data_IF_022285493619
#
_entry.id   IF_022285493619
#
_cell.length_a   1.000
_cell.length_b   1.000
_cell.length_c   1.000
_cell.angle_alpha   90.00
_cell.angle_beta   90.00
_cell.angle_gamma   90.00
#
_symmetry.space_group_name_H-M   'P 1'
#
loop_
_entity.id
_entity.type
_entity.pdbx_description
1 polymer ?
#
# COMPACT_ATOMS: atom_id res chain seq x y z
N UNK A 1 32.25 19.85 40.39
CA UNK A 1 30.38 19.74 40.66
C UNK A 1 29.64 21.07 39.52
N UNK A 2 30.10 22.54 39.57
CA UNK A 2 29.59 23.33 39.65
C UNK A 2 29.95 24.24 38.30
N UNK A 3 31.16 23.09 37.08
CA UNK A 3 31.77 24.04 35.73
C UNK A 3 31.14 22.95 34.49
N UNK A 4 30.03 22.55 34.51
CA UNK A 4 29.42 21.44 33.98
C UNK A 4 27.81 22.01 33.57
N UNK A 5 27.06 22.76 34.34
CA UNK A 5 25.97 23.50 33.94
C UNK A 5 26.00 24.56 33.36
N UNK A 6 26.95 25.33 32.77
CA UNK A 6 27.13 26.50 31.86
C UNK A 6 27.43 26.30 31.04
N UNK A 7 27.16 25.21 30.32
CA UNK A 7 27.52 25.12 28.87
C UNK A 7 26.30 24.90 28.18
N UNK A 8 25.03 24.85 28.80
CA UNK A 8 23.91 23.91 28.63
C UNK A 8 23.06 25.69 28.19
N UNK A 9 23.57 26.38 28.39
CA UNK A 9 22.89 27.99 28.23
C UNK A 9 23.41 28.97 27.13
N UNK A 10 23.85 28.20 26.58
CA UNK A 10 24.09 28.45 24.53
C UNK A 10 22.40 28.82 24.21
N UNK A 11 22.15 30.40 24.28
CA UNK A 11 20.72 30.26 23.65
C UNK A 11 21.28 30.61 22.31
N UNK A 12 19.74 29.14 21.37
CA UNK A 12 20.29 29.27 20.02
C UNK A 12 20.15 30.92 19.25
N UNK A 13 21.50 30.92 19.18
CA UNK A 13 21.76 31.94 17.99
C UNK A 13 21.48 31.67 16.51
N UNK A 14 20.83 30.92 16.36
CA UNK A 14 20.11 30.58 14.99
C UNK A 14 18.43 30.55 14.62
N UNK A 15 18.08 30.77 13.27
CA UNK A 15 16.87 31.08 13.34
C UNK A 15 16.44 29.52 13.50
N UNK A 16 14.96 29.71 14.14
CA UNK A 16 14.49 28.05 14.40
C UNK A 16 14.56 27.03 13.58
N UNK A 17 14.30 27.23 12.61
CA UNK A 17 14.77 26.33 11.01
C UNK A 17 16.11 25.55 10.88
N UNK A 18 16.83 26.31 11.95
CA UNK A 18 18.42 25.63 11.92
C UNK A 18 18.42 24.59 13.08
N UNK A 19 17.62 24.99 14.20
CA UNK A 19 17.92 23.83 15.42
C UNK A 19 18.14 22.45 14.75
N UNK A 20 19.15 21.73 15.02
CA UNK A 20 19.17 20.20 14.91
C UNK A 20 18.15 19.95 15.27
N UNK A 21 17.84 19.58 16.43
CA UNK A 21 16.42 19.48 17.08
C UNK A 21 14.66 19.51 16.03
N UNK A 22 14.44 20.52 15.67
CA UNK A 22 13.23 20.85 14.81
C UNK A 22 13.41 20.47 13.64
N UNK A 23 14.91 20.48 12.81
CA UNK A 23 15.19 19.40 11.73
C UNK A 23 14.91 18.18 11.69
N UNK A 24 15.35 17.79 13.07
CA UNK A 24 14.96 16.15 13.05
C UNK A 24 14.02 15.68 13.43
N UNK A 25 12.89 16.77 14.20
CA UNK A 25 11.82 16.43 14.24
C UNK A 25 10.94 16.39 13.43
N UNK A 26 11.15 17.81 12.14
CA UNK A 26 10.44 17.74 11.37
C UNK A 26 10.58 16.40 10.34
N UNK A 27 11.97 16.19 9.69
CA UNK A 27 12.09 14.83 9.17
C UNK A 27 11.57 13.98 9.58
N UNK A 28 11.09 13.21 11.24
CA UNK A 28 10.09 12.51 10.86
C UNK A 28 8.49 12.05 10.58
N UNK A 29 8.53 13.75 10.96
CA UNK A 29 6.93 13.93 10.40
C UNK A 29 6.74 14.17 9.22
N UNK A 30 7.86 14.20 8.39
CA UNK A 30 7.90 14.47 6.51
C UNK A 30 8.20 13.10 6.40
N UNK A 31 8.94 12.39 6.74
CA UNK A 31 8.68 10.71 6.52
C UNK A 31 7.72 10.13 6.51
N UNK A 32 6.49 10.60 7.73
CA UNK A 32 5.33 9.98 7.91
C UNK A 32 4.33 10.38 6.79
N UNK A 33 4.25 11.32 6.53
CA UNK A 33 3.79 11.64 5.37
C UNK A 33 3.83 11.63 4.79
N UNK A 34 5.46 11.12 3.67
CA UNK A 34 5.64 10.27 2.43
C UNK A 34 5.26 9.02 2.62
N UNK A 35 5.52 7.84 3.67
CA UNK A 35 4.28 6.88 3.78
C UNK A 35 3.05 6.82 3.33
N UNK A 36 2.36 7.84 3.84
CA UNK A 36 0.88 8.20 3.81
C UNK A 36 0.77 8.52 2.42
N UNK A 37 1.65 9.24 1.96
CA UNK A 37 1.37 9.56 0.27
C UNK A 37 1.33 8.24 -0.52
N UNK A 38 2.71 7.50 -0.14
CA UNK A 38 2.74 6.24 -1.05
C UNK A 38 1.79 5.38 -1.16
N UNK A 39 1.58 4.51 0.28
CA UNK A 39 0.40 4.51 0.41
C UNK A 39 -1.01 4.70 0.03
N UNK A 40 -1.23 5.56 0.13
CA UNK A 40 -2.56 6.38 -0.56
C UNK A 40 -2.26 6.50 -2.17
N UNK A 41 -1.16 6.56 -3.01
CA UNK A 41 -1.69 6.81 -4.25
C UNK A 41 -1.14 5.06 -4.82
N UNK A 42 -0.66 4.01 -3.89
CA UNK A 42 -0.70 2.88 -4.24
C UNK A 42 -1.85 1.96 -4.55
N UNK A 43 -2.91 2.32 -2.94
CA UNK A 43 -4.37 2.11 -2.91
C UNK A 43 -4.88 2.44 -3.73
N UNK A 44 -5.31 3.75 -4.26
CA UNK A 44 -5.94 4.72 -4.76
C UNK A 44 -5.59 4.81 -6.10
N UNK A 45 -4.63 5.04 -6.48
CA UNK A 45 -4.43 5.06 -7.97
C UNK A 45 -3.65 3.98 -8.99
N UNK A 46 -4.46 2.84 -8.34
CA UNK A 46 -3.97 1.53 -9.34
C UNK A 46 -2.74 1.14 -9.46
N UNK A 47 -1.27 1.54 -8.68
CA UNK A 47 -0.38 1.92 -9.11
C UNK A 47 0.62 0.90 -8.17
N UNK A 48 0.53 -0.61 -8.55
CA UNK A 48 0.65 -1.69 -7.37
C UNK A 48 2.13 -2.02 -7.52
N UNK A 49 3.04 -0.96 -8.12
CA UNK A 49 4.55 -0.70 -8.32
C UNK A 49 5.48 -0.40 -7.02
N UNK A 50 4.44 0.04 -6.06
CA UNK A 50 5.15 0.83 -4.89
C UNK A 50 4.84 -0.12 -3.89
N UNK A 51 5.85 -0.33 -2.87
CA UNK A 51 6.54 -1.57 -1.56
C UNK A 51 5.35 -1.08 -0.34
N UNK A 52 4.04 -0.60 -0.71
CA UNK A 52 3.77 -0.20 0.71
C UNK A 52 3.22 -1.54 1.80
N UNK A 53 3.15 -2.54 1.93
CA UNK A 53 3.36 -3.34 2.69
C UNK A 53 5.00 -3.49 3.57
N UNK A 54 5.97 -3.10 2.53
CA UNK A 54 7.18 -2.84 3.04
C UNK A 54 7.32 -1.65 4.43
N UNK A 55 6.57 -0.83 3.27
CA UNK A 55 6.49 0.36 3.84
C UNK A 55 5.53 0.26 5.42
N UNK A 56 4.47 -0.21 5.44
CA UNK A 56 3.34 -0.26 7.12
C UNK A 56 4.59 -0.96 7.89
N UNK A 57 4.92 -2.35 7.28
CA UNK A 57 6.23 -2.87 8.06
C UNK A 57 6.92 -2.08 8.54
N UNK A 58 7.92 -1.52 8.03
CA UNK A 58 9.20 -0.34 7.91
C UNK A 58 8.37 0.47 9.45
N UNK A 59 7.53 1.09 9.17
CA UNK A 59 7.21 2.64 9.72
C UNK A 59 7.03 2.01 11.59
N UNK A 60 6.05 0.29 11.28
CA UNK A 60 6.17 -0.36 12.59
C UNK A 60 7.41 -0.36 13.54
N UNK A 61 8.23 -1.28 12.74
CA UNK A 61 9.32 -1.61 13.50
C UNK A 61 10.48 -0.61 13.74
N UNK A 62 10.66 0.62 13.07
CA UNK A 62 10.83 1.90 13.30
C UNK A 62 10.07 2.73 14.52
N UNK A 63 9.19 2.36 14.78
CA UNK A 63 8.45 3.32 16.15
C UNK A 63 9.04 1.68 17.42
N UNK A 64 9.37 0.69 17.15
CA UNK A 64 9.62 0.06 18.16
C UNK A 64 11.17 0.13 18.23
N UNK A 65 11.87 0.60 18.04
CA UNK A 65 13.18 0.70 18.03
C UNK A 65 13.48 2.73 19.01
N UNK A 66 12.08 3.01 18.96
CA UNK A 66 12.40 4.52 19.47
C UNK A 66 13.24 5.43 18.16
N UNK A 67 13.79 4.82 16.94
CA UNK A 67 14.49 5.17 15.80
C UNK A 67 13.89 6.83 15.17
N UNK A 68 12.23 6.75 15.19
CA UNK A 68 11.43 7.75 14.79
C UNK A 68 11.49 8.75 16.05
N UNK A 69 12.32 9.91 15.73
CA UNK A 69 12.16 10.70 16.82
C UNK A 69 11.01 11.68 16.42
N UNK A 70 9.52 10.62 16.48
CA UNK A 70 8.85 11.29 16.35
C UNK A 70 7.99 11.06 17.57
N UNK A 71 6.64 11.50 18.09
CA UNK A 71 6.63 11.32 19.61
C UNK A 71 5.02 10.51 19.36
N UNK A 72 5.47 9.65 18.42
CA UNK A 72 4.02 8.96 18.07
C UNK A 72 3.98 7.47 18.49
N UNK A 73 2.60 7.39 19.52
CA UNK A 73 2.22 5.66 20.01
C UNK A 73 2.05 4.73 18.66
N UNK A 74 2.63 3.45 19.02
CA UNK A 74 2.10 2.07 17.27
C UNK A 74 0.47 2.45 17.65
N UNK A 75 -0.36 3.00 18.63
CA UNK A 75 -1.75 3.40 18.30
C UNK A 75 -1.79 4.17 17.24
N UNK A 76 -1.67 5.11 17.55
CA UNK A 76 -1.52 6.87 16.69
C UNK A 76 -1.00 6.28 15.43
N UNK A 77 0.31 5.74 15.20
CA UNK A 77 0.44 5.66 13.31
C UNK A 77 -0.20 4.75 12.93
N UNK A 78 -0.99 3.00 13.56
CA UNK A 78 -1.37 2.36 13.03
C UNK A 78 -2.88 2.72 12.75
N UNK A 79 -3.52 3.64 13.26
CA UNK A 79 -4.39 4.71 13.31
C UNK A 79 -4.49 5.46 11.96
N UNK A 80 -3.42 6.17 11.69
CA UNK A 80 -3.63 7.06 10.88
C UNK A 80 -2.93 6.15 9.69
N UNK A 81 -2.39 5.18 9.75
CA UNK A 81 -2.00 4.62 8.37
C UNK A 81 -3.17 3.33 7.52
N UNK A 82 -4.26 2.93 8.87
CA UNK A 82 -5.68 2.81 8.42
C UNK A 82 -6.02 3.84 7.80
N UNK A 83 -6.42 4.68 8.18
CA UNK A 83 -7.31 6.03 7.94
C UNK A 83 -6.94 6.45 6.54
N UNK A 84 -5.62 6.24 6.22
CA UNK A 84 -4.63 6.53 4.96
C UNK A 84 -5.31 5.97 3.73
N UNK A 85 -4.93 4.14 4.53
CA UNK A 85 -5.15 3.42 3.38
C UNK A 85 -6.51 3.00 2.68
N UNK A 86 -7.68 3.22 4.17
CA UNK A 86 -9.30 3.03 3.92
C UNK A 86 -9.80 4.32 3.09
N UNK A 87 -8.92 5.99 3.23
CA UNK A 87 -9.04 6.70 2.30
C UNK A 87 -8.66 6.69 0.49
N UNK A 88 -7.51 5.93 0.38
CA UNK A 88 -7.10 5.26 -1.01
C UNK A 88 -8.06 4.52 -1.60
N UNK A 89 -8.91 3.48 -0.54
CA UNK A 89 -9.53 2.91 -1.23
C UNK A 89 -11.13 3.01 -1.75
N UNK A 90 -11.25 4.30 -0.70
CA UNK A 90 -12.94 4.71 -0.91
C UNK A 90 -12.37 5.38 -2.25
N UNK A 91 -11.27 6.45 -2.40
CA UNK A 91 -10.95 6.82 -3.66
C UNK A 91 -10.96 6.05 -5.34
N UNK A 92 -10.17 4.78 -4.87
CA UNK A 92 -10.82 3.53 -6.46
C UNK A 92 -11.33 2.95 -6.26
N UNK A 93 -12.55 3.29 -5.42
CA UNK A 93 -14.20 2.41 -5.39
C UNK A 93 -14.94 4.04 -6.04
N UNK A 94 -14.44 5.13 -5.88
CA UNK A 94 -15.15 6.26 -6.28
C UNK A 94 -14.96 6.37 -8.23
N UNK A 95 -13.51 5.65 -8.18
CA UNK A 95 -13.26 6.20 -9.48
C UNK A 95 -13.88 4.67 -10.66
N UNK A 96 -13.77 3.48 -9.78
CA UNK A 96 -14.13 2.43 -10.62
C UNK A 96 -15.95 2.90 -10.87
N UNK A 97 -16.51 3.81 -9.93
CA UNK A 97 -17.98 4.05 -9.74
C UNK A 97 -18.11 4.60 -10.70
N UNK A 98 -17.54 5.85 -11.03
CA UNK A 98 -17.50 7.45 -11.73
C UNK A 98 -16.91 6.68 -13.47
N UNK A 99 -16.07 6.10 -13.48
CA UNK A 99 -15.50 5.41 -14.55
C UNK A 99 -16.45 4.07 -15.49
N UNK A 100 -16.85 3.50 -14.71
CA UNK A 100 -17.95 2.22 -14.69
C UNK A 100 -19.00 2.33 -16.07
N UNK A 101 -19.92 3.30 -15.64
CA UNK A 101 -20.80 4.40 -16.24
C UNK A 101 -20.27 4.79 -17.69
N UNK A 102 -19.27 5.14 -17.88
CA UNK A 102 -18.81 5.91 -19.17
C UNK A 102 -18.05 3.93 -20.05
N UNK A 103 -17.78 3.52 -19.30
CA UNK A 103 -17.03 2.34 -20.05
C UNK A 103 -18.28 1.15 -20.73
N UNK A 104 -19.69 1.47 -20.46
CA UNK A 104 -20.51 0.94 -20.87
C UNK A 104 -21.04 1.79 -21.82
N UNK A 105 -20.91 2.91 -22.21
CA UNK A 105 -21.59 3.82 -23.25
C UNK A 105 -21.14 3.71 -24.47
N UNK A 106 -19.86 2.37 -24.95
CA UNK A 106 -18.99 2.51 -25.88
C UNK A 106 -19.12 0.44 -26.03
N UNK A 107 -20.25 0.35 -26.25
CA UNK A 107 -19.74 -1.54 -26.53
C UNK A 107 -19.41 -1.72 -27.49
N UNK A 108 -18.11 -1.14 -28.18
CA UNK A 108 -17.67 -1.37 -29.34
C UNK A 108 -16.25 -1.85 -28.94
N UNK A 109 -15.19 -1.58 -27.95
CA UNK A 109 -14.27 -1.61 -27.65
C UNK A 109 -13.82 -3.00 -28.01
N UNK A 110 -12.42 -3.37 -28.75
CA UNK A 110 -12.18 -5.20 -28.28
C UNK A 110 -11.25 -4.56 -27.41
N UNK A 111 -11.56 -3.95 -26.53
CA UNK A 111 -10.64 -4.44 -25.25
C UNK A 111 -11.54 -4.60 -24.00
N UNK A 112 -12.59 -4.29 -24.31
CA UNK A 112 -13.76 -4.76 -23.05
C UNK A 112 -15.21 -4.95 -23.43
N UNK A 113 -15.63 -6.42 -23.09
CA UNK A 113 -16.95 -7.30 -23.30
C UNK A 113 -17.44 -6.85 -22.17
N UNK A 114 -19.26 -7.02 -22.30
CA UNK A 114 -19.88 -6.54 -21.26
C UNK A 114 -19.84 -7.83 -20.22
N UNK A 115 -19.74 -9.02 -21.03
CA UNK A 115 -19.42 -10.46 -20.21
C UNK A 115 -18.21 -10.28 -18.70
N UNK A 116 -17.20 -9.73 -18.93
CA UNK A 116 -16.40 -9.31 -18.22
C UNK A 116 -17.25 -8.81 -16.73
N UNK A 117 -17.45 -7.67 -17.04
CA UNK A 117 -18.71 -6.72 -16.09
C UNK A 117 -20.04 -7.21 -15.60
N UNK A 118 -20.57 -8.21 -16.18
CA UNK A 118 -21.88 -9.55 -15.85
C UNK A 118 -20.88 -10.42 -14.79
N UNK A 119 -19.67 -10.94 -15.13
CA UNK A 119 -19.14 -12.04 -14.15
C UNK A 119 -18.49 -11.20 -13.14
N UNK A 120 -17.69 -10.30 -13.09
CA UNK A 120 -17.59 -9.17 -12.11
C UNK A 120 -18.82 -8.68 -11.30
N UNK A 121 -19.76 -8.05 -11.78
CA UNK A 121 -21.10 -8.57 -10.68
C UNK A 121 -21.40 -9.74 -10.17
N UNK A 122 -21.70 -10.73 -10.39
CA UNK A 122 -21.83 -12.40 -10.99
C UNK A 122 -20.98 -12.71 -9.26
N UNK A 123 -19.74 -12.47 -9.66
CA UNK A 123 -18.56 -12.69 -8.73
C UNK A 123 -18.60 -11.69 -7.32
N UNK A 124 -19.17 -11.04 -7.66
CA UNK A 124 -19.41 -10.34 -5.97
C UNK A 124 -20.86 -10.41 -5.68
N UNK A 125 -22.11 -10.88 -6.27
CA UNK A 125 -22.93 -11.62 -5.69
C UNK A 125 -22.93 -12.68 -5.44
N UNK A 126 -21.60 -13.48 -5.88
CA UNK A 126 -21.88 -14.86 -5.55
C UNK A 126 -21.06 -15.41 -4.31
N UNK A 127 -19.82 -14.33 -4.21
CA UNK A 127 -18.45 -14.44 -2.94
C UNK A 127 -18.89 -13.52 -1.74
N UNK A 128 -20.03 -12.54 -2.27
CA UNK A 128 -19.91 -11.52 -1.61
C UNK A 128 -18.72 -10.50 -0.95
N UNK A 129 -19.29 -9.80 0.18
CA UNK A 129 -17.93 -9.09 0.75
C UNK A 129 -16.83 -9.59 1.63
N UNK A 130 -16.71 -10.72 1.34
CA UNK A 130 -15.40 -11.58 2.15
C UNK A 130 -14.45 -11.19 0.94
N UNK A 131 -14.57 -11.75 0.08
CA UNK A 131 -13.84 -11.20 -1.23
C UNK A 131 -12.60 -10.16 -0.82
N UNK A 132 -13.75 -8.82 -0.65
CA UNK A 132 -12.98 -7.63 -0.45
C UNK A 132 -12.21 -7.96 1.10
N UNK A 133 -12.25 -8.32 2.12
CA UNK A 133 -11.09 -8.72 3.03
C UNK A 133 -9.86 -9.22 2.50
N UNK A 134 -10.35 -10.84 1.76
CA UNK A 134 -9.27 -11.22 1.50
C UNK A 134 -8.08 -10.90 0.66
N UNK A 135 -8.67 -10.02 -0.56
CA UNK A 135 -8.18 -8.98 -1.39
C UNK A 135 -6.74 -8.12 -0.86
N UNK A 136 -6.99 -8.01 0.37
CA UNK A 136 -6.19 -7.00 1.15
C UNK A 136 -4.73 -7.57 1.73
N UNK A 137 -4.96 -8.74 1.53
CA UNK A 137 -3.67 -9.15 1.94
C UNK A 137 -3.09 -10.23 0.18
N UNK A 138 -3.67 -9.58 -0.85
CA UNK A 138 -2.71 -10.07 -2.30
C UNK A 138 -2.85 -8.60 -2.70
N UNK A 139 -1.28 -8.35 -2.49
CA UNK A 139 -0.84 -7.06 -3.04
C UNK A 139 -1.52 -6.40 -4.40
N UNK A 140 -1.75 -7.21 -5.45
CA UNK A 140 -2.17 -7.10 -6.65
C UNK A 140 -3.48 -6.65 -6.55
N UNK A 141 -4.18 -8.04 -6.07
CA UNK A 141 -5.71 -7.84 -5.98
C UNK A 141 -6.28 -6.73 -5.60
N UNK A 142 -5.61 -5.83 -3.89
CA UNK A 142 -6.06 -5.02 -3.37
C UNK A 142 -6.11 -4.09 -3.88
N UNK A 143 -5.63 -3.30 -5.16
CA UNK A 143 -5.34 -2.21 -5.63
C UNK A 143 -6.67 -2.27 -6.89
N UNK A 144 -6.79 -3.51 -7.45
CA UNK A 144 -8.27 -3.73 -8.10
C UNK A 144 -9.27 -4.01 -7.55
N UNK A 145 -9.52 -4.42 -6.48
CA UNK A 145 -10.85 -5.12 -6.23
C UNK A 145 -11.84 -3.63 -5.22
N UNK A 146 -11.08 -2.66 -4.98
CA UNK A 146 -12.10 -1.24 -4.84
C UNK A 146 -12.47 -0.97 -6.26
N UNK A 147 -11.37 -0.79 -7.16
CA UNK A 147 -12.01 0.00 -8.32
C UNK A 147 -13.03 -1.49 -9.06
N UNK A 148 -12.79 -2.58 -8.87
CA UNK A 148 -13.71 -3.60 -9.50
C UNK A 148 -15.13 -3.40 -8.47
N UNK A 149 -15.45 -3.64 -7.41
CA UNK A 149 -16.15 -3.24 -6.69
C UNK A 149 -17.04 -2.17 -6.96
N UNK A 150 -16.35 -0.65 -7.26
CA UNK A 150 -17.20 0.56 -7.95
C UNK A 150 -17.75 0.20 -9.06
N UNK A 151 -16.87 -0.61 -10.28
CA UNK A 151 -17.08 -0.79 -10.80
C UNK A 151 -18.53 -1.67 -11.99
N UNK A 152 -17.94 -2.56 -10.95
CA UNK A 152 -19.62 -3.73 -10.66
C UNK A 152 -20.63 -3.26 -10.05
N UNK A 153 -20.44 -1.86 -9.63
CA UNK A 153 -22.05 -1.21 -8.72
C UNK A 153 -22.16 -1.38 -7.33
N UNK A 154 -21.52 -1.84 -6.75
CA UNK A 154 -21.52 -2.87 -5.29
C UNK A 154 -22.01 -1.86 -4.13
N UNK A 155 -23.21 -1.93 -3.55
CA UNK A 155 -23.66 -0.93 -2.75
C UNK A 155 -22.75 -0.36 -1.55
N UNK A 156 -22.52 0.71 -1.74
CA UNK A 156 -21.60 1.35 -0.78
C UNK A 156 -21.19 1.21 0.44
N UNK A 157 -22.53 0.97 0.95
CA UNK A 157 -22.74 0.37 2.67
C UNK A 157 -21.81 -1.10 2.86
N UNK A 158 -22.22 -1.86 1.76
CA UNK A 158 -21.50 -3.21 1.63
C UNK A 158 -19.67 -2.95 1.39
N UNK A 159 -19.65 -1.97 0.08
CA UNK A 159 -18.23 -2.09 0.17
C UNK A 159 -17.56 -1.22 1.43
N UNK A 160 -18.02 -0.58 2.09
CA UNK A 160 -17.46 0.24 3.32
C UNK A 160 -17.20 -0.97 4.41
N UNK A 161 -18.30 -1.32 4.78
CA UNK A 161 -18.48 -2.52 5.73
C UNK A 161 -16.94 -3.39 6.08
N UNK A 162 -17.21 -4.23 4.63
CA UNK A 162 -16.12 -5.23 4.54
C UNK A 162 -14.82 -4.61 3.64
N UNK A 163 -14.57 -3.72 3.19
CA UNK A 163 -13.30 -2.83 3.01
C UNK A 163 -12.45 -2.54 4.42
N UNK A 164 -13.48 -2.41 4.94
CA UNK A 164 -12.88 -1.44 6.03
C UNK A 164 -12.15 -2.75 7.08
N UNK A 165 -13.12 -3.53 7.40
CA UNK A 165 -12.32 -4.53 8.18
C UNK A 165 -11.11 -5.35 7.40
N UNK A 166 -11.09 -5.43 6.43
CA UNK A 166 -9.96 -5.89 5.18
C UNK A 166 -8.97 -4.42 5.77
N UNK A 167 -8.96 -3.46 5.38
CA UNK A 167 -8.07 -2.51 5.67
C UNK A 167 -7.38 -2.42 7.18
N UNK A 168 -8.58 -2.64 8.00
CA UNK A 168 -7.95 -2.79 9.33
C UNK A 168 -7.00 -4.06 10.16
N UNK A 169 -7.35 -4.87 9.12
CA UNK A 169 -6.57 -6.20 9.48
C UNK A 169 -5.37 -6.41 8.81
N UNK A 170 -5.50 -5.57 7.92
CA UNK A 170 -4.52 -5.80 6.81
C UNK A 170 -3.30 -4.63 6.91
N UNK A 171 -3.97 -2.85 7.01
CA UNK A 171 -2.65 -1.95 7.70
C UNK A 171 -2.28 -1.82 9.45
N UNK A 172 -3.50 -2.35 10.11
CA UNK A 172 -3.02 -2.43 11.25
C UNK A 172 -2.35 -3.59 11.84
N UNK A 173 -2.91 -4.96 11.02
CA UNK A 173 -2.18 -6.34 11.51
C UNK A 173 -0.90 -6.12 10.66
N UNK A 174 -0.20 -5.69 9.80
CA UNK A 174 1.11 -5.53 9.24
C UNK A 174 1.85 -4.42 9.90
N UNK A 175 1.23 -3.14 10.52
CA UNK A 175 1.78 -2.43 11.13
C UNK A 175 2.54 -2.61 12.52
N UNK A 176 1.08 -3.53 12.87
CA UNK A 176 1.61 -3.68 14.58
C UNK A 176 2.74 -5.32 14.25
N UNK A 177 2.41 -5.98 13.27
CA UNK A 177 3.19 -7.31 13.15
C UNK A 177 4.97 -6.65 13.23
N UNK A 178 5.53 -5.70 12.59
CA UNK A 178 6.49 -4.82 12.28
C UNK A 178 6.67 -4.20 13.53
N UNK A 179 5.64 -4.08 14.40
CA UNK A 179 6.43 -3.59 15.47
C UNK A 179 6.56 -4.32 16.32
N UNK A 180 6.05 -5.57 16.70
CA UNK A 180 6.18 -6.83 17.38
C UNK A 180 7.71 -7.40 16.95
N UNK A 181 7.86 -7.72 15.55
CA UNK A 181 9.21 -7.89 15.08
C UNK A 181 10.43 -6.88 15.30
N UNK A 182 10.16 -5.75 15.08
CA UNK A 182 10.81 -4.80 15.58
C UNK A 182 11.54 -4.56 17.18
N UNK A 183 10.99 -5.12 18.08
CA UNK A 183 11.06 -4.87 19.71
C UNK A 183 12.45 -6.18 19.60
N UNK A 184 12.11 -7.14 18.67
CA UNK A 184 13.22 -8.43 18.86
C UNK A 184 14.66 -7.67 18.61
N UNK A 185 15.83 -8.12 18.92
CA UNK A 185 16.86 -7.41 19.52
C UNK A 185 17.99 -8.03 18.38
N UNK A 186 17.84 -9.15 17.72
CA UNK A 186 18.08 -10.00 16.84
C UNK A 186 17.62 -9.14 15.69
N UNK A 187 16.46 -8.69 14.95
CA UNK A 187 15.77 -8.20 14.02
C UNK A 187 16.71 -6.42 14.20
N UNK A 188 16.58 -5.96 15.59
CA UNK A 188 16.86 -4.37 15.50
C UNK A 188 17.97 -4.70 15.19
N UNK A 189 19.07 -5.17 15.58
CA UNK A 189 20.39 -5.09 14.55
C UNK A 189 21.06 -5.12 13.32
N UNK A 190 19.55 -5.68 12.75
CA UNK A 190 19.78 -6.02 11.37
C UNK A 190 18.54 -5.15 10.43
N UNK A 191 18.14 -3.88 10.52
CA UNK A 191 17.15 -3.20 10.03
C UNK A 191 17.12 -2.86 8.36
N UNK A 192 18.11 -2.59 8.27
CA UNK A 192 18.80 -1.93 6.69
C UNK A 192 18.53 -3.57 5.56
N UNK A 193 18.99 -5.02 6.41
CA UNK A 193 19.18 -6.43 6.27
C UNK A 193 17.36 -6.77 6.01
N UNK A 194 17.18 -6.59 6.99
CA UNK A 194 15.13 -6.61 7.02
C UNK A 194 14.78 -5.99 6.24
N UNK A 195 14.80 -4.51 5.58
CA UNK A 195 14.18 -3.89 4.66
C UNK A 195 14.50 -4.48 3.30
N UNK A 196 15.56 -4.84 3.29
CA UNK A 196 15.72 -5.58 1.83
C UNK A 196 15.55 -6.11 1.50
N UNK A 197 15.58 -7.49 2.73
CA UNK A 197 14.77 -8.47 2.11
C UNK A 197 12.81 -8.63 2.11
N UNK A 198 12.46 -7.90 2.65
CA UNK A 198 10.94 -7.69 2.90
C UNK A 198 11.00 -6.51 1.20
N UNK A 199 11.75 -5.30 0.97
CA UNK A 199 11.63 -5.28 -0.49
C UNK A 199 11.84 -6.23 -1.69
N UNK A 200 12.92 -7.36 -1.70
CA UNK A 200 13.21 -8.29 -2.28
C UNK A 200 12.16 -9.49 -2.11
N UNK A 201 11.76 -10.03 -1.25
CA UNK A 201 10.50 -10.39 -1.22
C UNK A 201 9.34 -10.07 -2.08
N UNK A 202 9.17 -8.75 -1.98
CA UNK A 202 8.20 -7.88 -2.86
C UNK A 202 8.22 -7.88 -3.94
N UNK A 203 9.07 -7.60 -4.45
CA UNK A 203 9.89 -6.93 -5.91
C UNK A 203 10.19 -8.48 -6.60
N UNK A 204 10.69 -9.50 -6.20
CA UNK A 204 11.18 -10.81 -6.67
C UNK A 204 9.71 -11.75 -7.72
N UNK A 205 8.81 -11.68 -6.81
CA UNK A 205 8.03 -12.69 -6.95
C UNK A 205 6.94 -12.26 -8.72
N UNK A 206 6.95 -10.43 -8.44
CA UNK A 206 6.30 -9.87 -9.28
C UNK A 206 7.33 -9.72 -10.72
N UNK A 207 8.57 -9.54 -10.29
CA UNK A 207 9.76 -9.73 -11.65
C UNK A 207 9.79 -11.31 -12.58
N UNK A 208 9.63 -12.50 -11.43
CA UNK A 208 9.18 -13.06 -12.15
C UNK A 208 8.17 -13.80 -13.05
N UNK A 209 7.11 -12.99 -12.18
CA UNK A 209 5.64 -13.37 -12.55
C UNK A 209 5.75 -12.78 -14.68
N UNK A 210 6.42 -11.41 -14.19
CA UNK A 210 6.08 -10.56 -15.55
C UNK A 210 7.32 -10.94 -16.62
N UNK A 211 8.70 -11.42 -16.20
CA UNK A 211 9.25 -12.28 -17.31
C UNK A 211 8.87 -13.74 -17.42
N UNK A 212 7.91 -14.45 -16.63
CA UNK A 212 7.23 -15.27 -17.38
C UNK A 212 6.69 -15.19 -18.42
N UNK A 213 5.54 -14.26 -18.22
CA UNK A 213 4.41 -13.75 -19.59
C UNK A 213 5.36 -13.42 -20.32
N UNK A 214 6.05 -12.56 -20.46
CA UNK A 214 7.07 -11.85 -21.65
C UNK A 214 7.81 -12.89 -22.31
N UNK A 215 7.91 -14.30 -21.51
CA UNK A 215 8.70 -14.72 -22.39
C UNK A 215 7.65 -16.37 -23.32
N UNK A 216 6.70 -16.36 -22.92
CA UNK A 216 5.48 -16.66 -22.86
C UNK A 216 5.05 -16.66 -24.15
N UNK A 217 4.54 -15.12 -24.38
CA UNK A 217 4.27 -14.36 -24.92
C UNK A 217 5.06 -13.76 -26.39
N UNK A 218 6.46 -14.08 -26.09
CA UNK A 218 7.22 -14.55 -26.99
C UNK A 218 7.58 -15.85 -28.44
N UNK A 219 6.62 -17.09 -27.31
CA UNK A 219 7.20 -18.32 -27.58
C UNK A 219 5.22 -17.79 -28.77
N UNK A 220 4.39 -17.17 -27.95
CA UNK A 220 3.63 -17.51 -29.26
C UNK A 220 3.46 -16.66 -30.15
N UNK A 221 4.17 -15.65 -30.35
CA UNK A 221 4.32 -14.85 -31.59
C UNK A 221 5.17 -15.47 -32.11
N UNK A 222 6.25 -16.19 -31.80
CA UNK A 222 7.08 -17.10 -33.03
C UNK A 222 6.27 -18.72 -33.30
N UNK A 223 5.19 -18.88 -32.81
CA UNK A 223 4.61 -19.84 -33.12
C UNK A 223 3.69 -19.56 -34.30
N UNK A 224 2.73 -18.17 -33.84
CA UNK A 224 1.97 -17.90 -35.05
C UNK A 224 2.41 -17.36 -35.93
N UNK A 225 3.99 -16.80 -36.40
CA UNK A 225 4.70 -16.73 -37.46
C UNK A 225 5.14 -17.83 -38.45
N UNK A 226 5.14 -18.99 -37.57
CA UNK A 226 5.37 -20.22 -38.07
C UNK A 226 4.38 -21.16 -38.96
N UNK A 227 3.02 -20.59 -38.59
CA UNK A 227 1.59 -21.55 -39.86
C UNK A 227 1.98 -21.04 -40.77
N UNK A 228 1.64 -21.83 -41.48
CA UNK A 228 1.37 -21.20 -43.20
C UNK A 228 -0.08 -21.35 -42.87
N UNK A 229 -0.61 -19.75 -44.08
CA UNK A 229 -1.61 -20.08 -43.81
C UNK A 229 -2.24 -21.11 -45.03
N UNK A 230 -3.20 -21.37 -44.59
CA UNK A 230 -4.30 -22.81 -45.13
C UNK A 230 -5.25 -22.19 -46.25
#
# INVERSE_FOLDING_TARGET
>A
MLLTSALTALPTLGPDFLDPQHLIDSFGAWALLGIMLVIFIEVGLLFPILPGDSLLFTAGALVAQQNLNVPVNIWQLSGILIVTAFAGTQCGYWIGRLVGPKLFDRPDSRIFKQKYIDQTHAYFERYGGRTLVIAQFVPFVRTYASVAAGVGQMPYQHFVKFNGIGVVLWAGGVTWLGYALGTIPFIAKNIEVLLVVIVLVSVVPIAFEVLRERRKAKVQSLQAASQPEA
#
